data_IF_806693425587
#
_entry.id   IF_806693425587
#
_cell.length_a   1.000
_cell.length_b   1.000
_cell.length_c   1.000
_cell.angle_alpha   90.00
_cell.angle_beta   90.00
_cell.angle_gamma   90.00
#
_symmetry.space_group_name_H-M   'P 1'
#
loop_
_entity.id
_entity.type
_entity.pdbx_description
1 polymer ?
#
# COMPACT_ATOMS: atom_id res chain seq x y z
N UNK A 1 8.00 16.99 -11.11
CA UNK A 1 7.26 15.95 -10.38
C UNK A 1 7.09 15.74 -9.31
N UNK A 2 6.50 15.53 -8.43
CA UNK A 2 6.47 15.24 -7.01
C UNK A 2 7.41 13.83 -7.05
N UNK A 3 8.47 13.83 -6.20
CA UNK A 3 9.33 12.32 -6.04
C UNK A 3 8.19 11.66 -5.13
N UNK A 4 7.81 10.02 -6.01
CA UNK A 4 6.79 9.31 -4.78
C UNK A 4 7.40 9.41 -3.86
N UNK A 5 6.75 8.79 -2.56
CA UNK A 5 7.29 8.26 -1.28
C UNK A 5 7.94 7.10 -1.50
N UNK A 6 6.87 6.26 -1.90
CA UNK A 6 7.12 4.40 -2.53
C UNK A 6 7.72 4.31 -3.95
N UNK A 7 8.07 3.54 -4.34
CA UNK A 7 9.20 3.11 -5.48
C UNK A 7 7.88 1.91 -6.10
N UNK A 8 7.76 1.92 -7.05
CA UNK A 8 7.03 0.38 -7.58
C UNK A 8 6.82 -0.66 -7.22
N UNK A 9 8.05 -1.22 -6.83
CA UNK A 9 7.74 -2.59 -6.64
C UNK A 9 7.57 -2.36 -4.82
N UNK A 10 7.67 -1.53 -4.15
CA UNK A 10 6.94 -0.93 -2.77
C UNK A 10 5.38 -1.01 -3.35
N UNK A 11 4.85 -0.83 -4.09
CA UNK A 11 3.78 -0.56 -4.50
C UNK A 11 2.86 -1.67 -4.60
N UNK A 12 3.76 -2.63 -5.30
CA UNK A 12 3.59 -4.02 -5.83
C UNK A 12 3.37 -4.87 -5.01
N UNK A 13 4.56 -4.93 -4.02
CA UNK A 13 4.43 -5.49 -2.67
C UNK A 13 3.37 -5.18 -2.06
N UNK A 14 2.74 -4.00 -1.28
CA UNK A 14 1.87 -3.54 -0.58
C UNK A 14 0.42 -4.33 -1.22
N UNK A 15 0.14 -4.04 -2.65
CA UNK A 15 -1.19 -5.18 -3.55
C UNK A 15 -1.05 -6.11 -3.15
N UNK A 16 -0.03 -6.92 -3.45
CA UNK A 16 0.07 -7.99 -3.28
C UNK A 16 -0.38 -9.29 -1.99
N UNK A 17 0.12 -8.01 -0.96
CA UNK A 17 -0.34 -8.57 0.78
C UNK A 17 -2.09 -8.57 0.35
N UNK A 18 -2.24 -7.38 -0.31
CA UNK A 18 -4.03 -7.57 0.20
C UNK A 18 -4.61 -8.84 -0.87
N UNK A 19 -4.03 -8.77 -2.10
CA UNK A 19 -4.32 -10.09 -2.90
C UNK A 19 -4.17 -11.21 -1.95
N UNK A 20 -3.11 -11.60 -1.39
CA UNK A 20 -2.62 -12.59 -0.47
C UNK A 20 -3.93 -13.19 0.49
N UNK A 21 -5.10 -12.14 0.75
CA UNK A 21 -6.34 -12.26 2.07
C UNK A 21 -5.57 -11.05 3.47
N UNK A 22 -4.71 -10.55 3.33
CA UNK A 22 -4.52 -9.48 3.73
C UNK A 22 -5.78 -8.35 4.05
N UNK A 23 -6.20 -7.89 5.23
CA UNK A 23 -7.27 -7.34 5.14
C UNK A 23 -6.88 -5.79 4.95
N UNK A 24 -7.46 -4.86 4.10
CA UNK A 24 -6.42 -3.48 3.71
C UNK A 24 -6.48 -2.85 4.78
N UNK A 25 -7.03 -2.80 5.53
CA UNK A 25 -6.75 -1.86 6.93
C UNK A 25 -5.27 -2.43 7.75
N UNK A 26 -5.16 -4.04 8.00
CA UNK A 26 -3.97 -4.31 8.43
C UNK A 26 -2.75 -4.09 7.48
N UNK A 27 -3.24 -3.84 6.49
CA UNK A 27 -2.06 -3.54 5.21
C UNK A 27 -1.92 -1.90 5.21
N UNK A 28 -2.73 -1.31 5.16
CA UNK A 28 -2.45 0.50 5.88
C UNK A 28 -1.99 0.34 7.32
N UNK A 29 -2.13 -0.27 7.93
CA UNK A 29 -1.46 0.02 9.14
C UNK A 29 0.17 -0.53 9.39
N UNK A 30 0.30 -1.83 8.55
CA UNK A 30 1.42 -1.92 8.26
C UNK A 30 2.91 -1.55 7.28
N UNK A 31 2.07 -0.58 6.55
CA UNK A 31 2.53 0.71 5.78
C UNK A 31 2.76 1.77 6.04
N UNK A 32 1.76 1.83 6.97
CA UNK A 32 1.57 3.36 7.54
C UNK A 32 1.46 4.41 7.04
N UNK A 33 0.21 3.82 5.74
CA UNK A 33 -0.34 4.46 5.01
C UNK A 33 -2.03 4.75 5.49
N UNK A 34 -3.12 5.48 4.66
CA UNK A 34 -3.96 5.97 5.20
C UNK A 34 -4.72 5.13 4.14
N UNK A 35 -6.19 4.25 4.47
CA UNK A 35 -7.09 3.87 3.18
C UNK A 35 -7.47 4.46 1.70
N UNK A 36 -7.31 5.76 1.98
CA UNK A 36 -7.52 6.65 1.09
C UNK A 36 -6.26 7.21 0.56
N UNK A 37 -5.06 6.58 0.68
CA UNK A 37 -4.00 6.62 -0.21
C UNK A 37 -3.67 4.86 -0.88
N UNK A 38 -4.50 3.84 -0.28
CA UNK A 38 -3.95 2.59 -0.74
C UNK A 38 -5.01 2.51 -1.91
N UNK A 39 -5.95 3.27 -2.09
CA UNK A 39 -6.73 3.18 -3.10
C UNK A 39 -6.99 4.41 -4.02
N UNK A 40 -5.57 5.52 -4.36
CA UNK A 40 -5.52 6.46 -5.24
C UNK A 40 -4.68 6.21 -6.08
#
# INVERSE_FOLDING_TARGET
>A
MKRSRFTEEQIIGILREQEAGMKTADVCRKHGISEATFYK
#
